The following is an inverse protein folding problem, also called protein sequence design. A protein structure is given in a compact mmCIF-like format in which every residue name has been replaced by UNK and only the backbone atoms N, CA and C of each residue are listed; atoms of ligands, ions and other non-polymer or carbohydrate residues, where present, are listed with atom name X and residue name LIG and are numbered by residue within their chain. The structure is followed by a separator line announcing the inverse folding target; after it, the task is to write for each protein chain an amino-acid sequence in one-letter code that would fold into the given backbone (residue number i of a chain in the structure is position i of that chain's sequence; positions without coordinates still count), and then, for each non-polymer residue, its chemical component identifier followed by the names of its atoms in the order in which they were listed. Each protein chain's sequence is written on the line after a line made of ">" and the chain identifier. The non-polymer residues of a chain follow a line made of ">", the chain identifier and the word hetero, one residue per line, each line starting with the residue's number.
data_IF_715395968908
#
_entry.id   IF_715395968908
#
_cell.length_a   1.000
_cell.length_b   1.000
_cell.length_c   1.000
_cell.angle_alpha   90.00
_cell.angle_beta   90.00
_cell.angle_gamma   90.00
#
_symmetry.space_group_name_H-M   'P 1'
#
loop_
_entity.id
_entity.type
_entity.pdbx_description
1 polymer ?
#
# COMPACT_ATOMS: atom_id res chain seq x y z
N UNK A 1 10.37 36.04 -29.08
CA UNK A 1 9.05 36.05 -28.35
C UNK A 1 9.54 35.28 -27.17
N UNK A 2 10.96 35.34 -26.09
CA UNK A 2 11.18 34.26 -25.21
C UNK A 2 10.03 33.78 -24.12
N UNK A 3 10.01 32.59 -23.95
CA UNK A 3 9.34 31.98 -23.32
C UNK A 3 10.06 32.17 -21.75
N UNK A 4 9.09 32.12 -20.54
CA UNK A 4 9.14 32.64 -19.36
C UNK A 4 9.88 30.52 -18.74
N UNK A 5 10.89 30.91 -17.99
CA UNK A 5 11.77 29.62 -17.66
C UNK A 5 10.43 28.83 -16.67
N UNK A 6 10.73 27.26 -16.63
CA UNK A 6 10.18 26.46 -15.64
C UNK A 6 9.82 27.00 -14.44
N UNK A 7 8.46 27.11 -13.63
CA UNK A 7 8.44 27.00 -12.37
C UNK A 7 8.28 28.78 -11.96
N UNK A 8 8.41 29.32 -13.34
CA UNK A 8 7.83 31.33 -12.40
C UNK A 8 6.76 31.08 -12.03
N UNK A 9 5.47 30.33 -12.46
CA UNK A 9 4.29 30.11 -12.04
C UNK A 9 4.01 29.61 -10.70
N UNK A 10 5.28 29.04 -9.87
CA UNK A 10 4.92 28.63 -8.77
C UNK A 10 5.19 29.78 -7.96
N UNK A 11 6.56 30.57 -8.07
CA UNK A 11 7.12 31.22 -7.54
C UNK A 11 5.86 32.41 -7.19
N UNK A 12 5.20 32.48 -7.89
CA UNK A 12 4.31 33.90 -7.54
C UNK A 12 2.95 33.41 -6.62
N UNK A 13 2.85 32.20 -6.22
CA UNK A 13 1.40 31.75 -5.35
C UNK A 13 2.39 31.28 -4.54
N UNK A 14 3.76 31.44 -3.85
CA UNK A 14 4.02 30.72 -2.91
C UNK A 14 4.22 29.44 -2.80
N UNK A 15 3.58 28.82 -3.33
CA UNK A 15 4.12 26.88 -3.83
C UNK A 15 5.55 26.44 -3.33
N UNK A 16 5.80 26.10 -2.86
CA UNK A 16 7.27 25.60 -2.33
C UNK A 16 7.76 24.54 -3.50
N UNK A 17 8.78 24.06 -4.17
CA UNK A 17 9.17 23.80 -5.13
C UNK A 17 9.24 22.13 -5.07
N UNK A 18 9.00 21.31 -5.75
CA UNK A 18 8.40 20.13 -5.01
C UNK A 18 9.23 19.55 -4.35
N UNK A 19 10.56 19.91 -4.43
CA UNK A 19 11.59 19.04 -3.50
C UNK A 19 11.93 19.53 -2.16
N UNK A 20 11.74 20.49 -1.59
CA UNK A 20 11.45 21.21 -0.40
C UNK A 20 10.66 20.79 0.66
N UNK A 21 9.12 20.72 -0.41
CA UNK A 21 8.19 19.91 0.48
C UNK A 21 8.44 18.60 1.01
N UNK A 22 9.72 17.54 0.05
CA UNK A 22 9.75 16.50 0.65
C UNK A 22 10.51 16.44 2.18
N UNK A 23 11.46 17.39 2.86
CA UNK A 23 12.07 16.91 3.57
C UNK A 23 11.83 17.85 5.01
N UNK A 24 10.35 19.35 5.04
CA UNK A 24 9.68 19.56 5.59
C UNK A 24 8.84 18.34 6.45
N UNK A 25 8.28 17.48 5.87
CA UNK A 25 7.34 16.97 5.84
C UNK A 25 7.26 15.87 7.45
N UNK A 26 8.62 15.44 7.65
CA UNK A 26 9.16 14.24 8.43
C UNK A 26 9.44 14.64 9.98
N UNK A 27 9.65 16.36 10.60
CA UNK A 27 9.99 16.78 11.34
C UNK A 27 8.52 16.79 12.57
N UNK A 28 7.40 17.36 12.57
CA UNK A 28 6.60 17.21 12.95
C UNK A 28 5.07 16.09 12.79
N UNK A 29 5.24 15.44 14.06
CA UNK A 29 3.88 14.56 14.03
C UNK A 29 2.62 15.23 14.05
N UNK A 30 2.52 15.23 13.16
CA UNK A 30 1.23 15.27 12.46
C UNK A 30 0.67 13.93 11.65
N UNK A 31 0.19 13.35 12.11
CA UNK A 31 -0.52 12.42 10.68
C UNK A 31 -0.63 12.93 9.65
N UNK A 32 0.59 12.75 9.02
CA UNK A 32 1.07 13.66 7.29
C UNK A 32 -0.59 12.75 6.65
N UNK A 33 -1.18 13.85 5.93
CA UNK A 33 -1.93 13.51 4.72
C UNK A 33 -1.44 11.93 3.84
N UNK A 34 -1.79 10.70 4.52
CA UNK A 34 -1.58 9.65 3.35
C UNK A 34 -1.65 10.41 2.15
N UNK A 35 -0.79 10.46 1.39
CA UNK A 35 -1.08 10.95 -0.22
C UNK A 35 -1.78 9.71 -1.46
N UNK A 36 -1.74 8.07 -0.77
CA UNK A 36 -2.08 7.39 -1.49
C UNK A 36 -3.40 7.59 -1.01
N UNK A 37 -4.37 7.07 0.24
CA UNK A 37 -5.72 6.81 0.21
C UNK A 37 -6.38 7.96 1.41
N UNK A 38 -7.03 8.19 1.59
CA UNK A 38 -7.94 8.56 2.41
C UNK A 38 -8.53 8.01 3.66
N UNK A 39 -7.11 7.87 4.53
CA UNK A 39 -7.12 6.45 5.76
C UNK A 39 -8.94 6.65 6.61
N UNK A 40 -9.14 8.45 6.65
CA UNK A 40 -10.63 8.15 7.19
C UNK A 40 -11.69 7.93 6.60
N UNK A 41 -12.01 7.93 5.37
CA UNK A 41 -12.81 7.44 4.53
C UNK A 41 -13.14 6.22 4.45
N UNK A 42 -12.03 5.27 4.63
CA UNK A 42 -11.62 3.75 4.81
C UNK A 42 -12.30 3.37 6.21
N UNK A 43 -11.89 4.01 6.85
CA UNK A 43 -12.62 3.51 8.29
C UNK A 43 -14.10 3.79 8.38
N UNK A 44 -14.62 5.25 7.78
CA UNK A 44 -15.78 5.44 7.82
C UNK A 44 -16.68 4.55 6.84
N UNK A 45 -15.99 4.31 6.11
CA UNK A 45 -16.80 3.00 5.23
C UNK A 45 -17.04 1.56 5.93
N UNK A 46 -15.91 1.15 6.82
CA UNK A 46 -15.80 0.14 7.22
C UNK A 46 -16.51 -0.24 8.72
N UNK A 47 -16.63 0.97 8.93
CA UNK A 47 -16.63 0.91 10.97
C UNK A 47 -18.66 1.74 10.67
N UNK A 48 -18.92 3.08 10.18
CA UNK A 48 -19.62 3.50 10.45
C UNK A 48 -20.83 3.12 9.29
N UNK A 49 -20.20 2.62 8.59
CA UNK A 49 -21.51 2.38 7.00
C UNK A 49 -21.57 1.00 6.96
N UNK A 50 -20.76 0.09 6.61
CA UNK A 50 -20.81 -1.68 6.73
C UNK A 50 -20.69 -2.27 8.14
N UNK A 51 -20.17 -1.36 9.18
CA UNK A 51 -20.00 -2.23 10.85
C UNK A 51 -19.59 -3.39 10.62
N UNK A 52 -18.42 -3.18 10.50
CA UNK A 52 -17.70 -4.53 10.25
C UNK A 52 -16.70 -5.60 11.26
N UNK A 53 -17.34 -4.14 12.75
CA UNK A 53 -17.00 -4.94 13.93
C UNK A 53 -18.11 -5.40 14.67
N UNK A 54 -18.78 -5.63 13.63
CA UNK A 54 -20.58 -6.46 13.79
C UNK A 54 -20.68 -8.20 13.72
N UNK A 55 -19.12 -7.79 12.35
CA UNK A 55 -18.85 -9.26 12.03
C UNK A 55 -18.95 -10.54 13.27
N UNK A 56 -18.03 -9.94 14.46
CA UNK A 56 -17.56 -11.13 15.34
C UNK A 56 -18.80 -11.71 15.50
N UNK A 57 -20.07 -11.63 15.74
CA UNK A 57 -20.87 -12.28 15.82
C UNK A 57 -21.20 -13.45 15.37
N UNK A 58 -20.70 -13.77 14.14
CA UNK A 58 -20.44 -15.08 13.45
C UNK A 58 -19.40 -16.01 13.97
N UNK A 59 -19.57 -16.79 14.06
CA UNK A 59 -18.21 -17.97 14.53
C UNK A 59 -17.30 -17.77 13.80
N UNK A 60 -17.28 -18.17 11.88
CA UNK A 60 -15.83 -17.94 11.19
C UNK A 60 -14.98 -16.10 11.83
N UNK A 61 -15.94 -15.35 12.36
CA UNK A 61 -15.02 -14.11 12.40
C UNK A 61 -15.16 -13.69 14.16
N UNK A 62 -15.29 -14.75 15.26
CA UNK A 62 -15.36 -14.76 16.55
C UNK A 62 -14.21 -14.18 16.91
N UNK A 63 -13.25 -14.23 16.32
CA UNK A 63 -11.74 -14.69 16.70
C UNK A 63 -11.45 -12.67 16.73
N UNK A 64 -11.97 -12.11 15.51
CA UNK A 64 -11.48 -10.73 15.35
C UNK A 64 -12.12 -9.58 16.23
N UNK A 65 -11.53 -8.61 16.35
CA UNK A 65 -12.81 -7.27 17.28
C UNK A 65 -12.26 -6.06 15.94
N UNK A 66 -12.47 -4.56 16.33
CA UNK A 66 -12.21 -3.65 16.07
C UNK A 66 -10.74 -3.37 16.05
N UNK A 67 -10.07 -3.30 16.99
CA UNK A 67 -8.92 -3.26 17.42
C UNK A 67 -7.72 -4.10 16.35
N UNK A 68 -8.19 -5.23 16.11
CA UNK A 68 -7.29 -6.09 15.30
C UNK A 68 -7.32 -5.53 13.81
N UNK A 69 -8.76 -5.05 13.60
CA UNK A 69 -9.12 -4.56 11.98
C UNK A 69 -8.23 -2.85 12.17
N UNK A 70 -8.36 -1.93 12.81
CA UNK A 70 -7.27 -1.12 13.04
C UNK A 70 -5.72 -1.29 12.55
N UNK A 71 -4.99 -2.05 13.81
CA UNK A 71 -4.04 -2.12 14.18
C UNK A 71 -3.74 -3.02 12.44
N UNK A 72 -4.14 -3.88 11.48
CA UNK A 72 -4.03 -4.35 10.18
C UNK A 72 -4.00 -3.35 9.36
N UNK A 73 -4.85 -2.44 9.52
CA UNK A 73 -5.14 -1.38 8.54
C UNK A 73 -4.06 0.07 8.54
N UNK A 74 -3.31 0.20 9.93
CA UNK A 74 -2.37 0.42 10.00
C UNK A 74 -0.96 0.42 9.65
N UNK A 75 -0.95 -0.88 9.74
CA UNK A 75 0.49 -1.42 9.49
C UNK A 75 0.19 -1.94 7.78
N UNK A 76 -0.92 -2.10 7.03
CA UNK A 76 -0.78 -1.90 5.70
C UNK A 76 -1.04 -0.70 5.14
N UNK A 77 -0.88 0.50 5.78
CA UNK A 77 -0.77 2.16 5.46
C UNK A 77 0.56 2.36 5.69
N UNK A 78 1.36 2.15 6.57
CA UNK A 78 2.52 2.56 7.08
C UNK A 78 3.55 1.73 5.60
N UNK A 79 3.79 0.04 5.59
CA UNK A 79 4.61 0.01 4.57
C UNK A 79 4.03 -0.07 3.76
N UNK A 80 2.52 0.54 2.94
CA UNK A 80 2.63 1.08 1.68
C UNK A 80 3.19 2.70 1.76
N UNK A 81 3.31 3.29 2.21
CA UNK A 81 3.49 4.52 2.42
C UNK A 81 5.02 4.63 2.80
N UNK A 82 5.52 4.06 3.82
CA UNK A 82 7.45 3.99 3.91
C UNK A 82 8.16 2.79 2.81
N UNK A 83 7.29 1.89 2.42
CA UNK A 83 8.36 1.29 2.12
C UNK A 83 8.00 1.02 0.38
N UNK A 84 6.59 0.73 -0.29
CA UNK A 84 6.21 0.35 -1.11
C UNK A 84 6.32 1.68 -2.12
N UNK A 85 5.59 2.82 -1.31
CA UNK A 85 5.75 3.89 -2.54
C UNK A 85 6.42 4.33 -3.10
N UNK A 86 7.66 4.57 -2.56
CA UNK A 86 9.08 5.16 -2.83
C UNK A 86 9.63 4.44 -4.29
N UNK A 87 9.20 2.91 -4.02
CA UNK A 87 9.20 2.21 -5.35
C UNK A 87 8.50 1.94 -6.52
N UNK A 88 7.77 3.10 -6.41
CA UNK A 88 6.58 2.82 -7.92
C UNK A 88 7.41 3.57 -9.10
N UNK A 89 8.19 4.84 -8.77
CA UNK A 89 8.90 5.88 -9.90
C UNK A 89 10.30 4.87 -10.49
N UNK A 90 11.17 4.26 -9.44
CA UNK A 90 11.80 3.63 -9.58
C UNK A 90 11.41 2.25 -10.70
N UNK A 91 10.41 1.31 -10.39
CA UNK A 91 10.11 0.55 -10.71
C UNK A 91 9.84 0.82 -12.55
N UNK A 92 9.02 2.10 -12.34
CA UNK A 92 8.56 2.63 -13.97
C UNK A 92 9.92 3.03 -14.30
N UNK A 93 10.60 3.77 -14.18
CA UNK A 93 12.38 4.09 -14.88
C UNK A 93 13.37 2.67 -15.14
N UNK A 94 12.82 1.98 -14.05
CA UNK A 94 13.88 0.72 -14.24
C UNK A 94 13.32 -0.15 -14.66
N UNK A 95 12.08 -0.47 -14.86
CA UNK A 95 11.26 -1.75 -15.77
C UNK A 95 12.10 -2.91 -15.50
N UNK A 96 11.20 -4.17 -16.13
CA UNK A 96 11.72 -5.55 -16.03
C UNK A 96 13.17 -5.55 -17.28
N UNK A 97 13.51 -6.44 -17.19
CA UNK A 97 14.26 -7.26 -17.76
C UNK A 97 14.76 -8.50 -18.28
N UNK A 98 14.74 -8.89 -19.81
CA UNK A 98 15.03 -10.26 -20.22
C UNK A 98 16.12 -10.57 -20.43
N UNK A 99 16.45 -11.57 -19.72
CA UNK A 99 18.13 -12.32 -20.72
C UNK A 99 17.81 -13.00 -21.36
N UNK A 100 18.18 -13.38 -22.37
CA UNK A 100 17.82 -14.18 -23.21
C UNK A 100 18.79 -15.49 -23.31
N UNK A 101 20.21 -15.29 -22.86
CA UNK A 101 20.76 -16.49 -22.77
C UNK A 101 20.34 -17.16 -21.86
N UNK A 102 19.94 -16.95 -20.89
CA UNK A 102 19.68 -17.93 -19.38
C UNK A 102 18.49 -17.56 -19.44
N UNK A 103 17.49 -17.24 -20.26
CA UNK A 103 15.78 -17.11 -19.83
C UNK A 103 15.37 -16.77 -18.66
N UNK A 104 15.89 -15.32 -17.86
CA UNK A 104 15.09 -15.05 -17.35
C UNK A 104 14.67 -13.50 -17.16
N UNK A 105 14.13 -13.39 -16.25
CA UNK A 105 13.47 -12.16 -16.34
C UNK A 105 13.53 -11.35 -14.75
N UNK A 106 14.35 -10.49 -14.78
CA UNK A 106 14.94 -9.19 -13.86
C UNK A 106 13.97 -8.24 -13.55
N UNK A 107 13.10 -8.45 -12.37
CA UNK A 107 12.67 -6.67 -11.77
C UNK A 107 13.92 -5.75 -11.38
N UNK A 108 13.21 -4.67 -11.14
CA UNK A 108 13.45 -3.74 -10.12
C UNK A 108 13.69 -4.02 -8.93
N UNK A 109 15.15 -4.10 -8.62
CA UNK A 109 15.85 -4.22 -7.55
C UNK A 109 14.99 -4.02 -5.89
N UNK A 110 14.41 -2.68 -6.16
CA UNK A 110 13.82 -2.01 -4.82
C UNK A 110 12.87 -2.73 -4.48
N UNK A 111 11.85 -4.10 -5.31
CA UNK A 111 10.67 -4.23 -4.99
C UNK A 111 11.23 -5.54 -4.28
N UNK A 112 12.43 -5.87 -3.64
CA UNK A 112 12.60 -7.08 -2.91
C UNK A 112 12.16 -6.39 -1.52
N UNK A 113 12.76 -5.47 -0.61
CA UNK A 113 12.55 -5.30 0.45
C UNK A 113 11.10 -5.08 0.79
N UNK A 114 10.42 -4.24 0.31
CA UNK A 114 8.70 -4.03 0.48
C UNK A 114 8.02 -5.23 0.27
N UNK A 115 8.47 -6.29 -0.79
CA UNK A 115 7.62 -7.47 -1.15
C UNK A 115 7.92 -8.40 0.32
N UNK A 116 9.51 -8.27 0.38
CA UNK A 116 9.53 -9.31 1.92
C UNK A 116 8.92 -8.51 3.01
N UNK A 117 8.90 -7.14 3.32
CA UNK A 117 8.01 -6.84 4.11
C UNK A 117 6.25 -7.11 4.00
N UNK A 118 5.78 -6.89 2.81
CA UNK A 118 4.64 -7.30 2.61
C UNK A 118 4.22 -8.61 2.90
N UNK A 119 5.22 -9.52 2.64
CA UNK A 119 5.06 -11.26 3.28
C UNK A 119 5.09 -11.32 4.51
N UNK A 120 6.10 -10.78 5.08
CA UNK A 120 6.44 -11.06 6.58
C UNK A 120 5.22 -10.10 7.56
N UNK A 121 4.66 -9.13 7.24
CA UNK A 121 3.42 -8.43 7.89
C UNK A 121 1.98 -9.75 6.97
N UNK A 122 2.03 -10.80 6.35
CA UNK A 122 1.22 -11.65 6.29
C UNK A 122 0.12 -11.72 5.39
N UNK A 123 0.29 -10.29 4.72
CA UNK A 123 -0.59 -9.62 3.70
C UNK A 123 -1.20 -10.53 2.16
N UNK A 124 -0.06 -11.70 2.02
CA UNK A 124 -0.30 -12.38 1.24
C UNK A 124 -1.69 -13.20 1.45
N UNK A 125 -2.07 -13.79 2.53
CA UNK A 125 -3.15 -14.52 2.56
C UNK A 125 -3.58 -14.22 3.79
N UNK A 126 -4.40 -12.48 3.69
CA UNK A 126 -4.60 -11.77 4.74
C UNK A 126 -6.54 -12.23 4.46
N UNK A 127 -7.05 -12.49 3.74
CA UNK A 127 -8.70 -12.93 3.37
C UNK A 127 -8.16 -14.81 3.98
N UNK A 128 -7.45 -15.51 3.32
CA UNK A 128 -6.90 -17.48 3.50
C UNK A 128 -7.75 -17.87 4.99
N UNK A 129 -7.71 -19.09 4.49
CA UNK A 129 -8.10 -19.59 6.07
C UNK A 129 -7.10 -20.13 6.72
N UNK A 130 -7.20 -20.13 7.81
CA UNK A 130 -5.52 -20.41 9.19
C UNK A 130 -5.74 -21.32 8.97
N UNK A 131 -6.45 -22.50 8.20
CA UNK A 131 -5.99 -23.92 8.68
C UNK A 131 -5.03 -24.02 7.20
N UNK A 132 -4.83 -22.87 6.33
CA UNK A 132 -3.87 -23.00 5.19
C UNK A 132 -2.98 -21.86 5.26
N UNK A 133 -2.46 -21.34 6.76
CA UNK A 133 -1.75 -20.30 7.37
C UNK A 133 -2.31 -18.88 6.61
N UNK A 134 -3.79 -19.33 6.79
CA UNK A 134 -3.98 -16.97 6.21
C UNK A 134 -4.72 -17.29 7.42
N UNK A 135 -4.83 -15.33 7.44
CA UNK A 135 -5.46 -14.70 8.56
C UNK A 135 -6.59 -14.89 8.95
N UNK A 136 -7.34 -15.08 8.38
CA UNK A 136 -8.92 -15.17 7.96
C UNK A 136 -9.72 -14.00 8.53
N UNK A 137 -8.81 -12.91 8.12
CA UNK A 137 -9.68 -11.61 7.75
C UNK A 137 -11.23 -11.33 7.02
N UNK A 138 -12.25 -10.88 7.42
CA UNK A 138 -13.43 -10.27 6.59
C UNK A 138 -12.72 -9.75 5.27
N UNK A 139 -13.32 -9.98 4.13
CA UNK A 139 -12.60 -9.50 2.44
C UNK A 139 -12.49 -8.05 2.45
N UNK A 140 -13.68 -7.61 3.38
CA UNK A 140 -13.85 -5.68 3.33
C UNK A 140 -12.48 -5.27 4.20
N UNK A 141 -11.94 -5.98 5.07
CA UNK A 141 -11.26 -5.34 5.76
C UNK A 141 -9.25 -5.70 4.80
N UNK A 142 -9.71 -6.90 4.45
CA UNK A 142 -8.79 -7.43 3.73
C UNK A 142 -8.41 -6.65 2.56
N UNK A 143 -9.15 -6.42 1.88
CA UNK A 143 -9.35 -5.53 0.42
C UNK A 143 -9.12 -4.13 0.89
N UNK A 144 -9.37 -3.46 1.46
CA UNK A 144 -8.73 -1.72 2.33
C UNK A 144 -7.53 -2.26 2.78
N UNK A 145 -6.82 -3.28 3.27
CA UNK A 145 -5.56 -3.10 3.47
C UNK A 145 -4.85 -3.17 1.97
N UNK A 146 -5.47 -4.15 0.55
CA UNK A 146 -4.80 -3.77 -0.58
C UNK A 146 -4.78 -2.48 -1.08
N UNK A 147 -5.83 -1.94 -1.05
CA UNK A 147 -6.22 -0.64 -1.23
C UNK A 147 -4.76 0.48 -1.28
N UNK A 148 -4.95 0.29 -0.21
CA UNK A 148 -2.80 0.97 0.10
C UNK A 148 -1.76 0.59 -0.75
N UNK A 149 -1.87 -0.76 -0.67
CA UNK A 149 -0.93 -1.26 -1.37
C UNK A 149 -0.61 -0.89 -3.04
N UNK A 150 -1.74 -1.81 -3.53
CA UNK A 150 -2.31 -1.04 -4.70
C UNK A 150 -1.98 0.48 -5.49
N UNK A 151 -2.50 1.50 -4.35
CA UNK A 151 -2.65 2.46 -5.02
C UNK A 151 -0.80 3.28 -4.77
N UNK A 152 0.02 2.33 -3.93
CA UNK A 152 1.21 2.71 -3.66
C UNK A 152 2.34 1.83 -5.06
N UNK A 153 1.64 0.57 -5.01
CA UNK A 153 2.76 0.47 -6.48
C UNK A 153 1.64 -1.23 -7.13
N UNK A 154 1.21 -0.57 -7.42
CA UNK A 154 0.29 -1.86 -8.51
C UNK A 154 0.93 -3.03 -9.12
N UNK A 155 2.39 -2.47 -9.67
CA UNK A 155 3.39 -3.47 -10.63
C UNK A 155 4.11 -4.29 -9.52
N UNK A 156 4.16 -3.65 -8.29
CA UNK A 156 4.92 -4.19 -7.31
C UNK A 156 3.96 -5.60 -6.54
N UNK A 157 2.96 -4.77 -6.31
CA UNK A 157 1.65 -5.87 -5.76
C UNK A 157 1.27 -7.17 -6.47
N UNK A 158 1.24 -7.00 -7.78
CA UNK A 158 1.04 -7.93 -8.67
C UNK A 158 1.77 -9.12 -8.41
N UNK A 159 3.06 -9.07 -8.16
CA UNK A 159 3.59 -10.29 -7.80
C UNK A 159 3.02 -11.12 -6.78
N UNK A 160 2.82 -11.00 -5.63
CA UNK A 160 2.49 -11.74 -4.71
C UNK A 160 0.80 -12.08 -5.19
N UNK A 161 -0.24 -10.97 -5.43
CA UNK A 161 -1.31 -11.10 -5.62
C UNK A 161 -1.99 -12.27 -6.96
N UNK A 162 -1.00 -12.10 -7.93
CA UNK A 162 -1.26 -13.05 -9.08
C UNK A 162 -0.69 -14.63 -8.57
N UNK A 163 0.12 -14.65 -7.54
CA UNK A 163 0.54 -15.91 -7.57
C UNK A 163 -0.34 -16.49 -6.43
N UNK A 164 -0.82 -15.19 -5.08
CA UNK A 164 -2.19 -15.56 -4.42
C UNK A 164 -3.35 -16.37 -5.08
N UNK A 165 -3.74 -15.34 -6.32
CA UNK A 165 -4.87 -15.93 -6.92
C UNK A 165 -4.91 -17.36 -8.00
N UNK A 166 -3.01 -17.97 -8.32
CA UNK A 166 -3.10 -19.07 -8.54
C UNK A 166 -3.15 -20.30 -7.91
N UNK A 167 -3.19 -20.07 -6.96
CA UNK A 167 -2.99 -20.84 -5.65
C UNK A 167 -4.25 -21.22 -4.78
N UNK A 168 -5.70 -20.73 -5.14
CA UNK A 168 -6.73 -20.53 -4.75
C UNK A 168 -7.50 -21.15 -5.90
#
# INVERSE_FOLDING_TARGET
>A
MSGAPAGWWNRRRGIPDNDDIVYTIFEEGYMALNKLVDSRDVRFVLFEMLKVDELGKFEKYSGFDKDMYEDTLQLAEKIAVEQIYPTNADGDKTGVRYDPDKKLVKAPESFRAPLKAFNEGGFVGIFDDPEVGGMGLPHSVGFSCYEYFCTANVSLISYPALAHGAAA
#
